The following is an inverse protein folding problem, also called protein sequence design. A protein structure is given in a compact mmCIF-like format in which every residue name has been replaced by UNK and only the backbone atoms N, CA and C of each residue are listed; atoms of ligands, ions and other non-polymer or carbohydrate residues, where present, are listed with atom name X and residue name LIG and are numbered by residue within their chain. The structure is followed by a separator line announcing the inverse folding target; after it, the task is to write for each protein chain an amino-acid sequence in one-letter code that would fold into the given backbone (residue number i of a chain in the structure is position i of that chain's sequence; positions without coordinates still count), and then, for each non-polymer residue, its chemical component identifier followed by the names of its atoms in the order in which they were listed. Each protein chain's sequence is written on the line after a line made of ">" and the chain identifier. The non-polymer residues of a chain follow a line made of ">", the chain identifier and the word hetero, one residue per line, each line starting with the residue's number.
data_IF_440681704838
#
_entry.id   IF_440681704838
#
_cell.length_a   1.000
_cell.length_b   1.000
_cell.length_c   1.000
_cell.angle_alpha   90.00
_cell.angle_beta   90.00
_cell.angle_gamma   90.00
#
_symmetry.space_group_name_H-M   'P 1'
#
loop_
_entity.id
_entity.type
_entity.pdbx_description
1 polymer ?
#
# COMPACT_ATOMS: atom_id res chain seq x y z
N UNK A 1 32.93 9.71 -20.68
CA UNK A 1 31.74 8.41 -21.09
C UNK A 1 30.79 8.51 -20.19
N UNK A 2 29.79 9.77 -20.51
CA UNK A 2 28.89 9.48 -19.47
C UNK A 2 27.57 8.86 -19.73
N UNK A 3 27.40 7.69 -19.16
CA UNK A 3 26.16 6.85 -19.41
C UNK A 3 25.02 7.44 -19.28
N UNK A 4 24.07 8.21 -20.02
CA UNK A 4 22.82 8.56 -19.79
C UNK A 4 22.36 7.74 -19.79
N UNK A 5 21.32 7.66 -18.83
CA UNK A 5 20.14 6.15 -17.94
C UNK A 5 19.26 6.62 -19.36
N UNK A 6 18.84 5.46 -19.88
CA UNK A 6 17.99 5.32 -20.99
C UNK A 6 16.42 5.80 -20.49
N UNK A 7 16.09 6.79 -21.70
CA UNK A 7 14.63 6.81 -20.93
C UNK A 7 13.59 6.44 -21.94
N UNK A 8 12.61 5.87 -20.80
CA UNK A 8 11.16 5.46 -21.50
C UNK A 8 10.57 4.12 -21.87
N UNK A 9 11.04 3.24 -21.21
CA UNK A 9 10.19 2.13 -20.97
C UNK A 9 8.16 1.80 -21.28
N UNK A 10 8.15 3.60 -21.64
CA UNK A 10 6.67 3.82 -21.37
C UNK A 10 5.74 3.21 -22.13
N UNK A 11 6.60 2.73 -23.62
CA UNK A 11 5.87 2.02 -24.54
C UNK A 11 5.68 0.19 -24.64
N UNK A 12 6.19 -0.40 -24.18
CA UNK A 12 5.87 -1.68 -23.97
C UNK A 12 4.58 -1.74 -23.52
N UNK A 13 3.97 -2.54 -24.35
CA UNK A 13 2.64 -3.80 -24.15
C UNK A 13 3.28 -4.43 -23.03
N UNK A 14 2.07 -5.10 -22.01
CA UNK A 14 2.12 -5.76 -21.23
C UNK A 14 1.87 -6.69 -21.54
N UNK A 15 2.28 -8.14 -22.01
CA UNK A 15 2.25 -9.40 -21.95
C UNK A 15 0.91 -9.89 -21.75
N UNK A 16 0.33 -9.98 -20.17
CA UNK A 16 -0.79 -10.13 -19.98
C UNK A 16 -1.44 -9.26 -18.82
N UNK A 17 -2.78 -8.80 -18.99
CA UNK A 17 -3.11 -8.23 -17.62
C UNK A 17 -4.11 -8.50 -16.78
N UNK A 18 -4.14 -8.53 -15.76
CA UNK A 18 -5.14 -9.73 -14.91
C UNK A 18 -5.97 -8.45 -14.21
N UNK A 19 -7.18 -8.20 -14.40
CA UNK A 19 -8.17 -6.83 -14.13
C UNK A 19 -8.55 -7.85 -12.17
N UNK A 20 -8.11 -6.50 -11.35
CA UNK A 20 -8.82 -6.42 -10.18
C UNK A 20 -9.86 -6.12 -10.11
N UNK A 21 -10.83 -6.71 -9.03
CA UNK A 21 -12.36 -6.17 -8.86
C UNK A 21 -12.29 -4.65 -8.24
N UNK A 22 -13.00 -4.05 -8.58
CA UNK A 22 -13.45 -2.60 -8.29
C UNK A 22 -14.56 -1.63 -8.79
N UNK A 23 -15.01 -0.52 -8.11
CA UNK A 23 -16.38 -0.34 -8.44
C UNK A 23 -16.33 1.22 -9.23
N UNK A 24 -15.69 1.83 -9.05
CA UNK A 24 -15.11 3.39 -9.74
C UNK A 24 -14.01 3.71 -10.26
N UNK A 25 -13.96 4.25 -11.53
CA UNK A 25 -13.03 5.03 -12.74
C UNK A 25 -11.96 4.31 -12.96
N UNK A 26 -10.52 4.22 -13.10
CA UNK A 26 -9.68 3.42 -13.47
C UNK A 26 -9.48 2.05 -12.89
N UNK A 27 -9.64 0.87 -13.31
CA UNK A 27 -9.55 -0.56 -12.88
C UNK A 27 -8.15 -0.50 -12.13
N UNK A 28 -7.71 -0.95 -10.85
CA UNK A 28 -6.83 -1.66 -10.64
C UNK A 28 -6.63 -2.51 -11.51
N UNK A 29 -5.30 -3.61 -11.52
CA UNK A 29 -4.91 -4.35 -12.35
C UNK A 29 -3.64 -4.60 -12.19
N UNK A 30 -3.01 -6.07 -12.04
CA UNK A 30 -1.81 -6.41 -12.83
C UNK A 30 -1.44 -6.52 -14.09
N UNK A 31 -0.54 -5.70 -14.33
CA UNK A 31 0.14 -5.66 -15.65
C UNK A 31 1.36 -6.76 -16.17
N UNK A 32 1.39 -7.76 -16.17
CA UNK A 32 2.64 -8.01 -16.45
C UNK A 32 3.44 -8.22 -18.15
N UNK A 33 4.60 -7.96 -17.84
CA UNK A 33 5.78 -8.11 -18.43
C UNK A 33 6.68 -9.50 -18.37
N UNK A 34 7.76 -8.92 -19.32
CA UNK A 34 9.12 -10.09 -19.59
C UNK A 34 9.49 -10.01 -18.27
N UNK A 35 10.13 -9.44 -17.69
CA UNK A 35 11.03 -9.50 -16.32
C UNK A 35 10.36 -8.83 -15.11
N UNK A 36 9.10 -8.04 -15.42
CA UNK A 36 8.66 -7.76 -13.72
C UNK A 36 7.01 -7.52 -14.05
N UNK A 37 6.44 -7.39 -12.58
CA UNK A 37 5.12 -7.11 -11.91
C UNK A 37 5.04 -6.09 -11.71
N UNK A 38 3.70 -5.16 -13.05
CA UNK A 38 3.50 -3.76 -12.36
C UNK A 38 2.16 -3.78 -11.82
N UNK A 39 1.78 -3.86 -10.35
CA UNK A 39 0.73 -3.50 -9.51
C UNK A 39 0.04 -1.97 -10.21
N UNK A 40 -0.71 -1.67 -10.89
CA UNK A 40 -1.79 -0.45 -11.20
C UNK A 40 -2.34 -0.58 -9.76
N UNK A 41 -2.35 0.29 -9.10
CA UNK A 41 -2.85 0.81 -8.04
C UNK A 41 -4.20 1.36 -7.86
N UNK A 42 -5.33 1.74 -6.88
CA UNK A 42 -6.42 1.99 -6.79
C UNK A 42 -5.91 4.11 -7.08
N UNK A 43 -7.04 4.36 -7.49
CA UNK A 43 -7.22 5.93 -8.36
C UNK A 43 -6.64 7.02 -7.03
N UNK A 44 -6.98 6.42 -5.82
CA UNK A 44 -6.49 7.55 -4.54
C UNK A 44 -4.55 7.41 -4.10
N UNK A 45 -4.21 6.63 -5.39
CA UNK A 45 -3.01 6.65 -5.32
C UNK A 45 -2.37 7.46 -6.32
N UNK A 46 -3.13 7.96 -7.10
CA UNK A 46 -2.71 9.40 -8.65
C UNK A 46 -2.25 8.62 -9.86
N UNK A 47 -2.64 7.71 -10.26
CA UNK A 47 -2.01 6.94 -10.59
C UNK A 47 -0.55 5.92 -11.32
N UNK A 48 -0.30 5.58 -9.95
CA UNK A 48 0.76 5.45 -9.09
C UNK A 48 1.17 3.75 -9.43
N UNK A 49 1.89 2.55 -9.77
CA UNK A 49 2.15 1.75 -9.59
C UNK A 49 3.15 1.00 -8.75
N UNK A 50 2.99 0.10 -8.33
CA UNK A 50 3.74 -0.70 -7.61
C UNK A 50 5.10 -1.24 -8.61
N UNK A 51 6.00 -1.90 -8.71
CA UNK A 51 6.90 -2.61 -9.75
C UNK A 51 7.48 -3.18 -9.29
N UNK A 52 7.68 -4.47 -9.75
CA UNK A 52 8.19 -5.68 -8.88
C UNK A 52 9.04 -6.74 -9.46
N UNK A 53 10.19 -6.91 -9.76
CA UNK A 53 10.85 -7.94 -10.51
C UNK A 53 10.21 -9.19 -10.49
N UNK A 54 9.80 -10.05 -11.27
CA UNK A 54 9.05 -11.64 -11.20
C UNK A 54 10.29 -12.59 -10.42
N UNK A 55 11.14 -12.06 -10.02
CA UNK A 55 11.88 -13.50 -9.31
C UNK A 55 11.93 -13.06 -7.82
N UNK A 56 11.39 -11.88 -7.62
CA UNK A 56 11.12 -10.99 -6.26
C UNK A 56 9.84 -11.22 -5.67
N UNK A 57 9.05 -12.08 -6.84
CA UNK A 57 7.32 -11.86 -6.02
C UNK A 57 7.06 -13.20 -5.86
N UNK A 58 6.00 -13.84 -5.44
CA UNK A 58 5.55 -15.04 -4.96
C UNK A 58 3.85 -14.75 -5.12
N UNK A 59 2.88 -15.54 -5.46
CA UNK A 59 1.31 -15.77 -5.33
C UNK A 59 0.94 -16.36 -4.59
N UNK A 60 0.26 -16.43 -3.88
CA UNK A 60 -0.54 -17.54 -3.14
C UNK A 60 -1.70 -17.16 -2.49
N UNK A 61 -2.84 -18.08 -3.30
CA UNK A 61 -4.25 -17.92 -2.91
C UNK A 61 -4.44 -17.55 -1.50
N UNK A 62 -5.64 -16.99 -1.63
CA UNK A 62 -5.85 -16.49 0.15
C UNK A 62 -6.46 -17.50 1.34
N UNK A 63 -6.91 -18.29 0.49
CA UNK A 63 -7.94 -19.34 1.09
C UNK A 63 -6.64 -21.06 1.44
N UNK A 64 -5.76 -21.09 0.78
CA UNK A 64 -4.65 -21.78 1.20
C UNK A 64 -3.90 -20.93 2.30
N UNK A 65 -3.52 -19.86 2.40
CA UNK A 65 -3.03 -19.22 3.46
C UNK A 65 -3.70 -19.62 4.94
N UNK A 66 -2.98 -20.34 5.49
CA UNK A 66 -3.27 -20.92 7.05
C UNK A 66 -3.50 -19.57 7.82
N UNK A 67 -2.70 -18.60 7.94
CA UNK A 67 -3.60 -17.70 8.18
C UNK A 67 -4.85 -16.79 7.37
N UNK A 68 -6.07 -16.78 8.17
CA UNK A 68 -7.37 -16.32 7.24
C UNK A 68 -6.63 -14.89 7.62
N UNK A 69 -6.43 -13.85 6.66
CA UNK A 69 -6.04 -12.74 6.43
C UNK A 69 -7.49 -11.69 7.21
N UNK A 70 -7.44 -11.73 8.46
CA UNK A 70 -8.46 -11.12 9.37
C UNK A 70 -8.76 -10.13 8.45
N UNK A 71 -10.19 -9.78 7.39
CA UNK A 71 -10.44 -8.67 6.53
C UNK A 71 -10.96 -7.65 7.72
N UNK A 72 -10.54 -7.89 8.95
CA UNK A 72 -11.11 -7.07 10.15
C UNK A 72 -9.84 -6.72 11.08
N UNK A 73 -8.45 -7.19 10.74
CA UNK A 73 -7.39 -6.67 11.28
C UNK A 73 -6.73 -5.70 10.86
N UNK A 74 -7.42 -4.34 11.55
CA UNK A 74 -6.93 -2.62 11.37
C UNK A 74 -6.10 -2.40 10.25
N UNK A 75 -5.28 -3.13 10.76
CA UNK A 75 -3.85 -2.92 9.96
C UNK A 75 -3.30 -3.32 8.88
N UNK A 76 -3.61 -5.07 8.67
CA UNK A 76 -2.72 -5.74 7.84
C UNK A 76 -1.57 -5.66 8.04
N UNK A 77 -1.11 -5.74 8.80
CA UNK A 77 0.08 -5.94 9.75
C UNK A 77 -0.27 -7.75 10.24
N UNK A 78 0.79 -8.56 9.81
CA UNK A 78 1.09 -9.80 10.85
C UNK A 78 1.40 -9.84 11.81
N UNK A 79 1.56 -10.99 12.51
CA UNK A 79 2.15 -11.19 14.33
C UNK A 79 3.18 -11.27 13.80
N UNK A 80 3.79 -11.31 12.82
CA UNK A 80 5.53 -11.10 13.16
C UNK A 80 6.23 -10.14 12.39
N UNK A 81 5.14 -9.48 12.39
CA UNK A 81 5.66 -7.26 11.81
C UNK A 81 5.35 -7.03 10.11
N UNK A 82 4.87 -8.43 9.64
CA UNK A 82 5.08 -8.35 8.15
C UNK A 82 3.54 -7.22 7.37
N UNK A 83 3.78 -5.97 6.72
CA UNK A 83 2.90 -5.44 6.39
C UNK A 83 2.12 -5.79 4.89
N UNK A 84 0.98 -6.49 4.75
CA UNK A 84 0.60 -7.20 3.78
C UNK A 84 -1.18 -6.77 3.84
N UNK A 85 -1.20 -5.10 4.14
CA UNK A 85 -2.50 -4.85 3.56
C UNK A 85 -3.73 -5.52 2.21
N UNK A 86 -4.69 -5.23 2.36
CA UNK A 86 -5.69 -5.40 1.78
C UNK A 86 -5.25 -3.80 0.97
N UNK A 87 -5.25 -3.53 -0.75
CA UNK A 87 -5.02 -2.48 -1.18
C UNK A 87 -6.68 -2.48 -1.68
N UNK A 88 -7.61 -1.64 -0.81
CA UNK A 88 -8.91 -1.62 -1.25
C UNK A 88 -9.11 -1.24 -2.28
N UNK A 89 -9.57 -2.15 -3.52
CA UNK A 89 -10.33 -1.68 -4.70
C UNK A 89 -12.00 -1.76 -4.49
N UNK A 90 -12.22 -1.82 -3.26
CA UNK A 90 -13.52 -1.35 -2.75
C UNK A 90 -13.68 -0.88 -1.78
N UNK A 91 -14.52 0.37 -1.16
CA UNK A 91 -14.94 0.52 -0.28
C UNK A 91 -15.63 -0.90 1.18
N UNK A 92 -15.25 -1.18 1.87
CA UNK A 92 -15.46 -2.45 2.36
C UNK A 92 -15.87 -2.22 3.76
N UNK A 93 -15.81 -1.13 4.50
CA UNK A 93 -16.26 -0.30 6.02
C UNK A 93 -17.59 -0.33 5.79
N UNK A 94 -18.38 0.49 4.84
CA UNK A 94 -19.35 0.41 4.46
C UNK A 94 -20.84 -0.15 4.15
N UNK A 95 -20.09 -1.30 3.34
CA UNK A 95 -21.17 -1.96 1.98
C UNK A 95 -20.81 -3.23 2.69
N UNK A 96 -20.88 -3.65 3.54
CA UNK A 96 -20.11 -5.05 3.75
C UNK A 96 -21.11 -6.34 3.20
N UNK A 97 -22.64 -5.68 2.94
CA UNK A 97 -23.94 -6.47 2.81
C UNK A 97 -24.12 -6.60 1.38
N UNK A 98 -23.73 -5.27 0.34
CA UNK A 98 -23.78 -5.56 -1.14
C UNK A 98 -24.09 -6.64 -1.93
N UNK A 99 -24.58 -7.50 -2.08
CA UNK A 99 -24.62 -8.51 -3.20
C UNK A 99 -23.68 -8.31 -4.18
N UNK A 100 -22.47 -9.65 -4.69
CA UNK A 100 -21.51 -9.15 -5.33
C UNK A 100 -20.08 -8.67 -4.95
N UNK A 101 -19.78 -8.47 -3.85
CA UNK A 101 -18.51 -7.92 -3.00
C UNK A 101 -17.80 -9.58 -2.59
N UNK A 102 -16.92 -9.92 -3.12
CA UNK A 102 -15.85 -11.24 -2.72
C UNK A 102 -14.83 -10.26 -1.69
N UNK A 103 -14.23 -11.08 -0.75
CA UNK A 103 -13.21 -11.20 -0.20
C UNK A 103 -11.73 -11.47 -0.78
N UNK A 104 -10.93 -10.60 -0.48
CA UNK A 104 -9.45 -10.87 -1.09
C UNK A 104 -9.67 -12.45 -1.27
N UNK A 105 -8.59 -12.95 -2.47
CA UNK A 105 -8.57 -14.50 -2.83
C UNK A 105 -7.39 -14.45 -3.55
N UNK A 106 -6.31 -13.72 -3.76
CA UNK A 106 -5.11 -13.89 -4.08
C UNK A 106 -4.17 -12.68 -3.08
N UNK A 107 -2.66 -13.49 -2.91
CA UNK A 107 -1.93 -12.62 -1.72
C UNK A 107 -0.75 -12.65 -2.79
N UNK A 108 0.12 -11.42 -3.49
CA UNK A 108 0.88 -11.39 -3.53
C UNK A 108 2.03 -10.57 -2.37
N UNK A 109 3.34 -11.61 -2.45
CA UNK A 109 4.23 -11.52 -1.37
C UNK A 109 5.67 -10.94 -2.27
N UNK A 110 6.31 -9.97 -1.72
CA UNK A 110 7.37 -9.24 -1.97
C UNK A 110 8.39 -9.68 -1.30
N UNK A 111 9.38 -9.96 -2.07
CA UNK A 111 11.17 -10.27 -1.43
C UNK A 111 11.61 -9.56 -0.11
N UNK A 112 11.20 -8.18 -1.17
CA UNK A 112 12.33 -6.67 -1.17
C UNK A 112 10.97 -6.03 -0.27
N UNK A 113 10.72 -5.57 0.23
CA UNK A 113 9.48 -4.29 0.76
C UNK A 113 9.18 -3.21 -0.15
N UNK A 114 8.02 -3.23 -0.53
CA UNK A 114 7.79 -2.32 -1.76
C UNK A 114 7.24 -0.55 -1.41
N UNK A 115 7.80 0.33 -2.07
CA UNK A 115 7.29 1.56 -1.38
C UNK A 115 6.23 1.75 -1.89
N UNK A 116 5.23 1.97 -0.90
CA UNK A 116 3.51 2.55 -1.23
C UNK A 116 3.94 3.91 -1.77
N UNK A 117 2.85 4.09 -2.96
CA UNK A 117 3.31 5.67 -3.61
C UNK A 117 2.46 6.83 -2.34
N UNK A 118 2.19 8.06 -2.56
CA UNK A 118 1.98 8.81 -1.74
C UNK A 118 0.46 8.72 -1.84
N UNK A 119 -0.65 8.96 -0.99
CA UNK A 119 -1.83 9.07 -1.23
C UNK A 119 -2.56 10.39 -1.47
N UNK A 120 -2.90 10.60 -2.89
CA UNK A 120 -3.59 11.79 -3.20
C UNK A 120 -5.14 12.21 -2.48
N UNK A 121 -5.61 11.50 -2.05
CA UNK A 121 -6.90 11.82 -1.90
C UNK A 121 -6.84 11.54 -0.43
N UNK A 122 -7.46 12.52 1.05
CA UNK A 122 -7.58 12.85 2.36
C UNK A 122 -8.93 12.06 2.73
N UNK A 123 -9.88 11.76 1.82
CA UNK A 123 -11.20 11.23 2.09
C UNK A 123 -11.20 9.65 2.30
N UNK A 124 -10.48 9.40 1.51
CA UNK A 124 -9.92 7.81 1.84
C UNK A 124 -9.80 7.15 2.72
N UNK A 125 -9.26 8.02 3.90
CA UNK A 125 -8.75 7.88 5.34
C UNK A 125 -9.57 7.18 6.22
N UNK A 126 -10.86 7.55 6.27
CA UNK A 126 -11.81 6.23 6.52
C UNK A 126 -11.87 4.68 6.73
N UNK A 127 -11.30 4.72 5.96
CA UNK A 127 -10.59 2.56 6.04
C UNK A 127 -9.17 2.99 6.38
N UNK A 128 -9.18 1.90 7.36
CA UNK A 128 -7.96 1.76 8.09
C UNK A 128 -6.67 0.75 7.19
N UNK A 129 -6.13 1.82 6.41
CA UNK A 129 -4.95 0.89 5.77
C UNK A 129 -3.91 1.12 6.80
N UNK A 130 -2.98 0.41 6.82
CA UNK A 130 -1.62 0.32 7.94
C UNK A 130 -0.87 1.67 7.79
N UNK A 131 -1.59 3.00 6.85
CA UNK A 131 -0.68 3.74 6.77
C UNK A 131 -1.83 4.80 6.31
N UNK A 132 -1.34 6.39 6.66
CA UNK A 132 -1.88 7.29 6.98
C UNK A 132 -1.30 8.03 5.64
N UNK A 133 -2.52 9.43 5.22
CA UNK A 133 -2.25 10.27 4.15
C UNK A 133 -0.42 10.66 4.36
N UNK A 134 -0.37 10.95 5.36
CA UNK A 134 0.95 11.80 6.02
C UNK A 134 2.04 10.76 5.79
N UNK A 135 1.94 9.72 6.57
CA UNK A 135 3.55 8.66 7.02
C UNK A 135 3.51 8.21 5.48
N UNK A 136 2.45 8.05 4.56
CA UNK A 136 2.95 7.67 2.67
C UNK A 136 3.70 8.95 2.07
N UNK A 137 3.69 10.30 2.56
CA UNK A 137 4.79 10.94 2.13
C UNK A 137 5.77 11.28 2.43
N UNK A 138 6.40 10.62 3.54
CA UNK A 138 7.70 10.88 4.65
C UNK A 138 8.62 10.48 3.28
N UNK A 139 9.97 11.42 3.62
CA UNK A 139 10.73 10.84 2.71
C UNK A 139 11.10 9.61 2.52
N UNK A 140 11.03 8.91 3.59
CA UNK A 140 11.32 7.45 3.36
C UNK A 140 10.09 6.45 2.92
N UNK A 141 8.91 7.00 3.21
CA UNK A 141 7.60 6.36 2.92
C UNK A 141 7.08 5.47 3.94
N UNK A 142 6.08 4.80 3.25
CA UNK A 142 5.75 3.76 3.73
C UNK A 142 6.02 2.49 2.80
N UNK A 143 6.42 1.11 3.82
CA UNK A 143 7.07 -0.16 2.37
C UNK A 143 5.41 -1.34 3.38
N UNK A 144 5.36 -2.05 2.27
CA UNK A 144 4.99 -3.72 2.16
C UNK A 144 5.28 -4.31 1.83
N UNK A 145 5.22 -5.04 2.52
CA UNK A 145 5.82 -6.63 2.03
C UNK A 145 5.11 -7.40 1.31
N UNK A 146 3.74 -7.06 0.70
CA UNK A 146 2.82 -8.02 -0.31
C UNK A 146 1.58 -7.31 -0.17
N UNK A 147 0.45 -7.63 -0.73
CA UNK A 147 -1.01 -7.12 -0.83
C UNK A 147 -1.58 -8.29 -1.10
N UNK A 148 -2.78 -7.99 -0.29
CA UNK A 148 -3.69 -8.43 -0.50
C UNK A 148 -4.79 -8.33 -2.06
N UNK A 149 -5.44 -8.93 -2.53
CA UNK A 149 -5.84 -8.48 -3.78
C UNK A 149 -6.82 -9.19 -4.03
N UNK A 150 -8.16 -8.22 -4.83
CA UNK A 150 -9.57 -9.23 -5.33
C UNK A 150 -9.37 -9.46 -6.73
N UNK A 151 -8.62 -10.30 -7.22
CA UNK A 151 -9.07 -10.72 -8.76
C UNK A 151 -10.55 -11.53 -9.52
N UNK A 152 -10.86 -10.77 -10.42
CA UNK A 152 -12.03 -11.41 -11.15
C UNK A 152 -11.96 -12.23 -11.72
N UNK A 153 -10.41 -12.94 -12.38
CA UNK A 153 -10.30 -13.75 -13.32
C UNK A 153 -10.24 -15.40 -12.25
N UNK A 154 -10.43 -16.67 -12.34
CA UNK A 154 -10.42 -17.95 -11.81
C UNK A 154 -9.03 -18.11 -12.18
N UNK A 155 -8.68 -18.11 -13.45
CA UNK A 155 -7.46 -18.29 -13.89
C UNK A 155 -6.28 -17.59 -13.70
N UNK A 156 -6.48 -16.38 -12.59
CA UNK A 156 -5.45 -15.50 -12.77
C UNK A 156 -4.10 -16.30 -11.55
N UNK A 157 -4.33 -17.04 -11.12
CA UNK A 157 -3.12 -17.50 -10.60
C UNK A 157 -2.17 -18.45 -11.27
N UNK A 158 -2.84 -19.08 -12.65
CA UNK A 158 -2.53 -20.06 -12.93
C UNK A 158 -1.21 -18.40 -14.46
N UNK A 159 -2.14 -17.75 -14.47
CA UNK A 159 -2.06 -16.67 -15.32
C UNK A 159 -0.78 -15.76 -14.99
N UNK A 160 -0.47 -15.67 -13.79
CA UNK A 160 0.95 -15.47 -13.10
C UNK A 160 1.98 -16.42 -12.91
N UNK A 161 1.59 -17.53 -12.80
CA UNK A 161 3.09 -18.55 -12.54
C UNK A 161 3.11 -18.59 -13.96
N UNK A 162 2.11 -18.89 -15.10
CA UNK A 162 2.82 -18.99 -16.42
C UNK A 162 3.22 -17.83 -17.09
N UNK A 163 3.16 -16.64 -15.90
CA UNK A 163 4.26 -15.45 -16.55
C UNK A 163 5.50 -15.52 -15.71
N UNK A 164 6.14 -16.22 -14.96
CA UNK A 164 7.35 -16.53 -14.39
C UNK A 164 7.15 -15.85 -12.68
N UNK A 165 6.22 -15.60 -12.45
CA UNK A 165 5.74 -15.46 -10.84
C UNK A 165 5.88 -16.84 -10.09
N UNK A 166 6.51 -16.74 -9.11
CA UNK A 166 6.11 -18.26 -7.94
C UNK A 166 4.78 -18.50 -7.80
N UNK A 167 4.30 -19.30 -7.88
CA UNK A 167 3.28 -19.41 -6.94
C UNK A 167 3.83 -20.30 -5.68
N UNK A 168 2.92 -19.89 -4.77
CA UNK A 168 3.91 -21.54 -3.42
C UNK A 168 2.87 -21.42 -3.03
N UNK A 169 3.00 -22.57 -1.93
CA UNK A 169 2.31 -22.91 -0.55
C UNK A 169 2.33 -22.02 0.42
N UNK A 170 3.48 -21.75 0.83
CA UNK A 170 4.44 -21.35 1.91
C UNK A 170 5.21 -20.18 2.11
N UNK A 171 3.91 -18.98 1.65
CA UNK A 171 4.82 -17.35 1.49
C UNK A 171 5.47 -16.79 2.30
N UNK A 172 5.46 -17.62 3.68
CA UNK A 172 6.23 -17.36 4.58
C UNK A 172 8.08 -18.00 4.52
N UNK A 173 7.82 -19.08 4.19
CA UNK A 173 9.44 -20.01 3.90
C UNK A 173 9.84 -19.44 3.41
N UNK A 174 8.91 -19.08 1.83
CA UNK A 174 9.63 -18.53 0.68
C UNK A 174 9.84 -17.21 0.82
N UNK A 175 9.41 -16.06 1.84
CA UNK A 175 9.92 -14.56 2.54
C UNK A 175 11.51 -14.96 3.04
N UNK A 176 10.80 -15.96 3.92
CA UNK A 176 12.71 -16.14 4.38
C UNK A 176 13.73 -16.83 3.95
N UNK A 177 13.27 -17.29 2.57
CA UNK A 177 14.23 -17.84 1.87
C UNK A 177 15.00 -17.07 1.33
N UNK A 178 14.88 -15.52 0.60
CA UNK A 178 15.09 -14.13 0.11
C UNK A 178 15.99 -13.45 1.68
N UNK A 179 16.94 -13.14 0.27
CA UNK A 179 17.72 -12.00 1.39
C UNK A 179 16.84 -11.01 2.05
N UNK A 180 16.78 -10.57 3.47
CA UNK A 180 16.29 -9.13 3.63
C UNK A 180 16.27 -8.33 4.94
N UNK A 181 16.35 -7.11 4.93
CA UNK A 181 17.35 -6.74 5.92
C UNK A 181 15.68 -5.95 7.04
N UNK A 182 15.41 -6.89 7.48
CA UNK A 182 14.29 -6.86 8.22
C UNK A 182 14.55 -5.92 9.68
N UNK A 183 16.00 -5.71 10.16
CA UNK A 183 16.13 -4.39 11.40
C UNK A 183 16.28 -3.03 10.09
N UNK A 184 16.70 -3.25 9.29
CA UNK A 184 16.61 -1.47 8.42
C UNK A 184 14.86 -1.31 8.21
N UNK A 185 14.09 -2.33 7.66
CA UNK A 185 13.13 -2.43 7.18
C UNK A 185 12.19 -2.14 8.73
N UNK A 186 12.40 -2.01 9.60
CA UNK A 186 11.70 -1.74 10.90
C UNK A 186 11.56 -0.33 11.17
N UNK A 187 13.49 -0.27 11.17
CA UNK A 187 13.92 1.20 11.34
C UNK A 187 13.25 2.48 10.49
N UNK A 188 12.93 2.18 9.27
CA UNK A 188 12.04 2.61 8.03
C UNK A 188 10.58 3.03 8.43
N UNK A 189 10.20 1.79 9.04
CA UNK A 189 8.43 2.19 9.43
C UNK A 189 8.36 2.74 10.59
N UNK A 190 9.40 2.35 12.11
CA UNK A 190 9.26 3.58 12.91
C UNK A 190 9.34 4.73 12.36
N UNK A 191 10.17 5.36 11.65
CA UNK A 191 11.00 6.59 11.28
C UNK A 191 9.99 6.97 9.92
N UNK A 192 8.99 6.57 9.79
CA UNK A 192 7.81 6.72 8.75
C UNK A 192 6.92 6.93 9.96
N UNK A 193 6.32 6.58 11.28
CA UNK A 193 5.49 6.83 11.96
C UNK A 193 6.16 8.19 12.27
N UNK A 194 6.76 8.01 13.22
CA UNK A 194 7.57 9.28 14.19
C UNK A 194 7.44 10.43 13.07
N UNK A 195 7.80 10.62 11.70
CA UNK A 195 7.45 11.91 11.33
C UNK A 195 5.91 12.24 11.39
N UNK A 196 4.99 11.47 11.25
CA UNK A 196 3.53 11.71 11.36
C UNK A 196 2.99 12.56 12.67
N UNK A 197 3.94 11.65 14.02
CA UNK A 197 4.16 12.08 15.60
C UNK A 197 4.49 13.89 15.40
N UNK A 198 5.37 13.84 14.88
CA UNK A 198 5.98 15.14 14.92
C UNK A 198 5.47 16.28 14.28
N UNK A 199 4.88 15.72 13.14
CA UNK A 199 3.60 16.80 12.41
C UNK A 199 2.79 17.11 13.41
N UNK A 200 2.35 16.37 13.41
CA UNK A 200 1.02 16.47 14.64
C UNK A 200 1.39 17.61 15.63
N UNK A 201 2.33 16.78 16.42
CA UNK A 201 2.89 17.94 17.77
C UNK A 201 3.24 19.12 17.43
N UNK A 202 4.29 19.14 16.25
CA UNK A 202 4.08 20.89 15.59
C UNK A 202 2.98 21.26 15.53
N UNK A 203 1.91 20.55 14.40
CA UNK A 203 0.89 21.46 14.21
C UNK A 203 -0.17 22.14 15.93
N UNK A 204 -0.17 21.38 16.87
CA UNK A 204 -0.58 21.52 17.67
C UNK A 204 0.13 22.28 18.77
N UNK A 205 1.31 22.39 18.86
CA UNK A 205 2.03 23.81 19.22
C UNK A 205 1.67 24.85 18.46
N UNK A 206 1.67 24.96 17.16
CA UNK A 206 1.29 26.49 16.18
C UNK A 206 0.18 26.63 17.13
N UNK A 207 -1.10 25.83 16.80
CA UNK A 207 -2.62 26.08 17.01
C UNK A 207 -2.59 26.79 18.51
N UNK A 208 -1.94 26.06 19.74
CA UNK A 208 -1.68 26.39 20.87
C UNK A 208 -1.42 27.77 21.29
N UNK A 209 -0.19 28.28 20.35
CA UNK A 209 0.32 29.87 20.24
C UNK A 209 -0.28 30.67 19.30
N UNK A 210 -1.01 30.41 18.19
CA UNK A 210 -1.85 30.78 17.53
C UNK A 210 -3.34 30.94 18.38
N UNK A 211 -3.60 30.64 18.99
CA UNK A 211 -5.11 30.44 20.45
C UNK A 211 -4.72 31.71 21.51
N UNK A 212 -3.63 31.24 22.19
CA UNK A 212 -2.80 32.56 23.32
C UNK A 212 -2.61 33.60 22.54
N UNK A 213 -2.21 33.99 21.50
CA UNK A 213 -1.73 34.85 20.92
C UNK A 213 -3.41 35.82 20.58
N UNK A 214 -4.63 35.03 20.41
CA UNK A 214 -5.61 35.56 20.08
C UNK A 214 -6.48 35.99 21.01
N UNK A 215 -6.09 35.19 22.46
CA UNK A 215 -6.48 35.36 23.75
C UNK A 215 -6.03 37.06 24.50
N UNK A 216 -4.82 37.14 24.29
CA UNK A 216 -3.86 38.30 24.60
C UNK A 216 -4.50 39.30 23.68
N UNK A 217 -4.52 39.19 22.27
CA UNK A 217 -5.03 40.10 21.69
C UNK A 217 -6.30 40.52 22.04
N UNK A 218 -7.34 40.24 22.56
CA UNK A 218 -8.71 39.92 23.25
C UNK A 218 -8.77 41.09 24.10
N UNK A 219 -8.10 40.06 25.62
CA UNK A 219 -7.77 41.01 26.56
C UNK A 219 -7.12 42.46 26.54
N UNK A 220 -6.11 43.11 25.54
CA UNK A 220 -5.42 43.76 25.29
C UNK A 220 -6.45 45.00 24.63
N UNK A 221 -7.39 44.45 24.21
CA UNK A 221 -8.52 45.16 23.26
C UNK A 221 -9.43 45.89 24.65
N UNK A 222 -10.14 44.53 25.01
CA UNK A 222 -11.04 44.98 26.30
C UNK A 222 -10.50 46.12 27.41
N UNK A 223 -8.95 46.00 27.64
CA UNK A 223 -8.74 47.57 28.02
C UNK A 223 -8.34 48.56 28.22
N UNK A 224 -8.47 48.31 26.64
CA UNK A 224 -7.74 49.62 25.89
C UNK A 224 -9.21 50.52 25.17
N UNK A 225 -10.48 50.17 25.51
CA UNK A 225 -12.08 50.13 25.68
C UNK A 225 -12.45 50.43 26.81
#
# INVERSE_FOLDING_TARGET
>A
MTNRPEGSDKRRRPTRTIPLQYLWGRAPRIDLYADRLRLILPIYFGRKAIEVPLDQVAVTPVYLSSEKPSIIADQGITEDGLSIPYLFTRFTTLLRDIPGIRPPNLMLVFATPARVPPLRKLEYTRVSLPFGYISSRAENGVTIDGALLCVTSPDALHQLAASGVEAVSDWRTWLRAHPRNDVAIRQDRKAADQHFVDLTRNLLVVWVLFLAAVVAAIVIYSLAT
#
